data_IF_285492603363
#
_entry.id   IF_285492603363
#
_cell.length_a   1.000
_cell.length_b   1.000
_cell.length_c   1.000
_cell.angle_alpha   90.00
_cell.angle_beta   90.00
_cell.angle_gamma   90.00
#
_symmetry.space_group_name_H-M   'P 1'
#
loop_
_entity.id
_entity.type
_entity.pdbx_description
1 polymer ?
#
# COMPACT_ATOMS: atom_id res chain seq x y z
N UNK A 1 7.34 -6.14 -15.09
CA UNK A 1 6.09 -5.66 -16.67
C UNK A 1 5.11 -5.14 -16.31
N UNK A 2 4.63 -4.29 -17.17
CA UNK A 2 3.49 -3.19 -16.77
C UNK A 2 2.24 -3.58 -18.23
N UNK A 3 1.96 -4.20 -17.91
CA UNK A 3 0.17 -3.56 -18.86
C UNK A 3 -0.47 -3.17 -18.75
N UNK A 4 -1.14 -2.81 -19.96
CA UNK A 4 -1.82 -1.34 -20.34
C UNK A 4 -3.48 -1.91 -20.59
N UNK A 5 -4.31 -0.96 -19.86
CA UNK A 5 -6.00 -1.52 -20.27
C UNK A 5 -6.18 0.10 -20.91
N UNK A 6 -6.36 -0.17 -22.47
CA UNK A 6 -6.56 1.38 -23.41
C UNK A 6 -7.92 1.53 -23.70
N UNK A 7 -8.85 2.56 -23.32
CA UNK A 7 -9.84 2.71 -23.87
C UNK A 7 -9.95 2.79 -25.45
N UNK A 8 -10.74 2.12 -25.59
CA UNK A 8 -11.45 1.80 -26.92
C UNK A 8 -12.78 1.76 -27.13
N UNK A 9 -13.57 2.27 -28.34
CA UNK A 9 -14.66 2.06 -28.86
C UNK A 9 -15.96 1.36 -27.96
N UNK A 10 -15.42 0.16 -27.17
CA UNK A 10 -16.45 -0.70 -26.66
C UNK A 10 -16.44 0.08 -25.61
N UNK A 11 -15.66 0.26 -24.26
CA UNK A 11 -15.30 1.33 -24.03
C UNK A 11 -16.46 2.57 -23.93
N UNK A 12 -16.32 3.13 -24.62
CA UNK A 12 -17.50 4.51 -24.84
C UNK A 12 -18.66 4.25 -25.53
N UNK A 13 -19.22 3.27 -26.24
CA UNK A 13 -20.24 2.48 -26.48
C UNK A 13 -21.02 1.92 -25.29
N UNK A 14 -20.49 1.41 -24.32
CA UNK A 14 -20.93 1.21 -23.16
C UNK A 14 -21.17 2.29 -22.01
N UNK A 15 -20.17 3.25 -21.99
CA UNK A 15 -20.15 4.47 -21.29
C UNK A 15 -21.39 5.05 -21.51
N UNK A 16 -21.48 5.18 -23.07
CA UNK A 16 -22.74 5.88 -23.66
C UNK A 16 -24.24 5.46 -22.94
N UNK A 17 -24.05 4.48 -22.85
CA UNK A 17 -25.38 3.38 -22.67
C UNK A 17 -26.02 3.32 -21.28
N UNK A 18 -24.70 3.86 -20.78
CA UNK A 18 -25.35 4.03 -19.20
C UNK A 18 -25.93 5.23 -18.79
N UNK A 19 -26.69 5.59 -18.59
CA UNK A 19 -27.69 6.38 -18.03
C UNK A 19 -27.37 7.16 -16.67
N UNK A 20 -25.93 7.69 -16.34
CA UNK A 20 -25.26 7.99 -15.20
C UNK A 20 -24.64 9.53 -15.97
N UNK A 21 -25.31 10.80 -15.65
CA UNK A 21 -24.52 12.27 -15.43
C UNK A 21 -23.21 11.93 -15.12
N UNK A 22 -21.97 11.69 -16.03
CA UNK A 22 -20.85 11.32 -15.67
C UNK A 22 -19.98 13.12 -15.59
N UNK A 23 -20.62 13.61 -15.82
CA UNK A 23 -20.24 15.33 -16.19
C UNK A 23 -20.44 16.26 -14.30
N UNK A 24 -21.01 15.78 -13.85
CA UNK A 24 -21.09 15.77 -12.55
C UNK A 24 -20.83 15.08 -11.39
N UNK A 25 -19.57 14.14 -11.54
CA UNK A 25 -19.12 13.76 -10.96
C UNK A 25 -18.10 14.57 -9.87
N UNK A 26 -17.94 15.42 -8.44
CA UNK A 26 -17.05 15.88 -8.06
C UNK A 26 -16.71 14.89 -6.60
N UNK A 27 -15.17 14.99 -6.46
CA UNK A 27 -14.53 14.74 -4.98
C UNK A 27 -15.56 15.64 -4.23
N UNK A 28 -15.42 15.06 -3.12
CA UNK A 28 -15.87 14.98 -1.92
C UNK A 28 -15.11 15.62 -0.94
N UNK A 29 -13.76 15.87 -1.13
CA UNK A 29 -12.92 16.11 -0.01
C UNK A 29 -13.34 15.51 1.15
N UNK A 30 -13.61 14.06 1.22
CA UNK A 30 -13.46 13.69 2.62
C UNK A 30 -12.30 13.26 3.02
N UNK A 31 -11.76 13.32 4.10
CA UNK A 31 -10.52 12.78 4.44
C UNK A 31 -10.96 11.73 5.12
N UNK A 32 -10.20 10.70 4.34
CA UNK A 32 -10.22 8.79 3.95
C UNK A 32 -9.14 8.63 5.09
N UNK A 33 -8.18 9.43 5.71
CA UNK A 33 -6.72 9.22 6.10
C UNK A 33 -7.61 8.44 7.67
N UNK A 34 -6.78 7.29 8.29
CA UNK A 34 -7.06 6.21 9.13
C UNK A 34 -8.80 5.79 8.89
N UNK A 35 -9.21 5.92 7.73
CA UNK A 35 -10.46 5.13 7.66
C UNK A 35 -9.99 3.91 6.66
N UNK A 36 -10.47 2.76 7.55
CA UNK A 36 -10.60 1.38 6.07
C UNK A 36 -12.36 1.43 5.87
N UNK A 37 -12.83 1.74 4.60
CA UNK A 37 -13.73 1.28 4.05
C UNK A 37 -13.84 -0.24 3.94
N UNK A 38 -14.82 -0.67 4.49
CA UNK A 38 -15.47 -1.77 4.05
C UNK A 38 -15.95 -2.27 2.72
N UNK A 39 -15.53 -3.45 1.88
CA UNK A 39 -16.35 -3.95 0.65
C UNK A 39 -16.78 -5.61 0.94
N UNK A 40 -17.66 -5.53 -0.23
CA UNK A 40 -18.30 -6.62 0.03
C UNK A 40 -17.11 -8.00 -0.42
N UNK A 41 -16.22 -7.61 -1.28
CA UNK A 41 -14.99 -8.24 -1.79
C UNK A 41 -13.76 -8.19 -0.84
N UNK A 42 -14.04 -7.41 0.46
CA UNK A 42 -12.56 -7.83 1.17
C UNK A 42 -12.81 -5.78 1.81
N UNK A 43 -11.68 -4.79 1.33
CA UNK A 43 -11.75 -3.75 2.26
C UNK A 43 -10.46 -2.85 1.12
N UNK A 44 -11.01 -1.60 1.51
CA UNK A 44 -9.51 -0.50 1.49
C UNK A 44 -9.46 0.58 2.28
N UNK A 45 -7.72 1.27 1.99
CA UNK A 45 -8.01 1.80 2.80
C UNK A 45 -6.75 2.87 1.98
N UNK A 46 -6.72 4.24 2.14
CA UNK A 46 -5.95 5.34 1.96
C UNK A 46 -4.76 5.43 2.77
N UNK A 47 -3.69 5.36 1.93
CA UNK A 47 -2.13 5.52 2.41
C UNK A 47 -1.19 6.86 2.11
N UNK A 48 -1.56 7.53 0.67
CA UNK A 48 -1.05 8.78 0.73
C UNK A 48 -1.95 9.34 0.04
N UNK A 49 -1.71 11.00 -0.02
CA UNK A 49 -2.50 11.71 -0.65
C UNK A 49 -1.82 13.13 -0.91
N UNK A 50 -1.96 13.41 -2.33
CA UNK A 50 -1.29 14.66 -2.76
C UNK A 50 -2.56 15.46 -3.44
N UNK A 51 -2.42 16.78 -3.76
CA UNK A 51 -3.06 17.22 -4.44
C UNK A 51 -3.96 16.85 -5.81
N UNK A 52 -2.41 16.07 -6.54
CA UNK A 52 -2.98 15.54 -8.11
C UNK A 52 -2.80 14.13 -7.72
N UNK A 53 -2.85 12.92 -7.19
CA UNK A 53 -2.74 11.68 -6.89
C UNK A 53 -3.14 10.96 -5.58
N UNK A 54 -3.84 9.85 -5.43
CA UNK A 54 -4.00 9.23 -4.12
C UNK A 54 -3.37 7.75 -4.53
N UNK A 55 -2.72 6.99 -3.43
CA UNK A 55 -2.38 5.76 -3.20
C UNK A 55 -3.80 4.96 -2.37
N UNK A 56 -4.21 4.02 -3.08
CA UNK A 56 -5.29 3.32 -2.11
C UNK A 56 -4.45 1.66 -1.92
N UNK A 57 -4.58 1.11 -1.24
CA UNK A 57 -4.41 -0.15 -0.60
C UNK A 57 -5.53 -1.04 -0.19
N UNK A 58 -5.92 -2.18 -1.69
CA UNK A 58 -6.91 -2.81 -1.59
C UNK A 58 -6.25 -4.39 -0.64
N UNK A 59 -7.24 -5.16 -0.17
CA UNK A 59 -7.24 -6.33 -0.28
C UNK A 59 -8.26 -7.04 -0.71
N UNK A 60 -8.27 -7.98 -1.40
CA UNK A 60 -9.45 -8.80 -1.99
C UNK A 60 -9.23 -10.20 -1.26
N UNK A 61 -10.55 -10.30 -1.00
CA UNK A 61 -10.35 -12.04 -0.03
C UNK A 61 -10.04 -13.23 -1.54
N UNK A 62 -9.87 -14.05 -0.95
CA UNK A 62 -9.41 -15.44 -2.01
C UNK A 62 -10.75 -15.75 -2.94
N UNK A 63 -10.82 -15.57 -4.54
CA UNK A 63 -12.03 -16.20 -5.09
C UNK A 63 -12.97 -14.61 -4.94
N UNK A 64 -12.70 -13.55 -4.41
CA UNK A 64 -13.36 -12.44 -4.59
C UNK A 64 -13.20 -11.42 -5.62
N UNK A 65 -13.89 -10.68 -5.90
CA UNK A 65 -13.60 -9.49 -7.01
C UNK A 65 -14.11 -8.08 -6.90
N UNK A 66 -13.44 -7.13 -7.84
CA UNK A 66 -14.16 -5.84 -7.45
C UNK A 66 -15.17 -5.97 -8.61
N UNK A 67 -16.06 -4.78 -8.63
CA UNK A 67 -16.76 -5.13 -9.56
C UNK A 67 -16.58 -4.57 -11.01
N UNK A 68 -17.11 -5.10 -12.52
CA UNK A 68 -16.59 -4.38 -13.39
C UNK A 68 -17.08 -3.03 -13.54
N UNK A 69 -16.00 -2.21 -13.70
CA UNK A 69 -16.33 -0.49 -13.38
C UNK A 69 -15.29 0.05 -14.37
N UNK A 70 -15.60 1.42 -14.32
CA UNK A 70 -14.21 2.09 -14.89
C UNK A 70 -15.04 3.55 -14.31
N UNK A 71 -13.55 4.61 -14.60
CA UNK A 71 -13.56 5.72 -14.01
C UNK A 71 -13.66 6.85 -15.10
N UNK A 72 -14.78 7.24 -15.60
CA UNK A 72 -15.08 8.55 -16.44
C UNK A 72 -13.69 9.61 -16.38
N UNK A 73 -13.07 10.12 -15.36
CA UNK A 73 -12.40 11.03 -15.30
C UNK A 73 -10.60 10.28 -14.66
N UNK A 74 -10.48 9.53 -14.08
CA UNK A 74 -9.31 9.07 -13.32
C UNK A 74 -8.78 8.19 -14.31
N UNK A 75 -7.56 8.29 -14.51
CA UNK A 75 -6.44 7.35 -14.69
C UNK A 75 -6.06 6.43 -13.81
N UNK A 76 -5.27 5.57 -13.85
CA UNK A 76 -4.96 4.24 -12.34
C UNK A 76 -4.54 3.60 -12.68
N UNK A 77 -3.17 3.44 -11.77
CA UNK A 77 -2.13 2.14 -11.95
C UNK A 77 -2.15 1.07 -10.77
N UNK A 78 -2.49 0.09 -11.24
CA UNK A 78 -2.58 -1.12 -10.21
C UNK A 78 -1.14 -1.79 -10.31
N UNK A 79 -0.99 -2.27 -8.90
CA UNK A 79 0.55 -2.72 -8.65
C UNK A 79 -0.22 -4.17 -7.70
N UNK A 80 0.36 -5.37 -7.80
CA UNK A 80 0.42 -6.20 -7.34
C UNK A 80 1.24 -6.55 -6.20
N UNK A 81 1.26 -6.24 -5.28
CA UNK A 81 1.84 -6.48 -3.90
C UNK A 81 2.22 -7.51 -2.98
N UNK A 82 1.30 -8.51 -3.15
CA UNK A 82 1.34 -9.58 -2.53
C UNK A 82 -0.12 -10.79 -3.01
N UNK A 83 0.09 -12.20 -3.72
CA UNK A 83 -0.44 -13.22 -4.22
C UNK A 83 -0.43 -12.63 -5.74
N UNK A 84 -1.65 -13.57 -6.44
CA UNK A 84 -1.72 -13.32 -7.85
C UNK A 84 -3.45 -13.01 -8.11
N UNK A 85 -3.68 -12.02 -8.92
CA UNK A 85 -4.61 -11.69 -9.36
C UNK A 85 -5.11 -11.59 -10.64
N UNK A 86 -6.09 -11.82 -10.77
CA UNK A 86 -6.87 -11.61 -12.86
C UNK A 86 -7.20 -10.41 -13.05
N UNK A 87 -6.84 -9.64 -13.37
CA UNK A 87 -7.31 -8.08 -13.90
C UNK A 87 -8.06 -8.37 -15.27
N UNK A 88 -9.77 -8.16 -15.88
CA UNK A 88 -10.10 -8.32 -16.85
C UNK A 88 -10.33 -7.18 -17.69
N UNK A 89 -10.59 -6.40 -18.82
CA UNK A 89 -11.24 -5.71 -19.34
C UNK A 89 -12.44 -6.37 -20.02
N UNK A 90 -12.83 -5.48 -20.56
CA UNK A 90 -14.22 -6.13 -21.54
C UNK A 90 -14.03 -6.83 -22.31
N UNK A 91 -12.76 -6.58 -22.96
CA UNK A 91 -12.15 -7.52 -24.26
C UNK A 91 -11.09 -9.09 -24.11
N UNK A 92 -10.29 -8.23 -22.53
CA UNK A 92 -9.34 -9.10 -22.44
C UNK A 92 -9.23 -9.82 -20.68
N UNK A 93 -8.26 -10.89 -20.76
CA UNK A 93 -8.16 -10.87 -19.03
C UNK A 93 -6.93 -11.30 -18.84
N UNK A 94 -5.86 -10.53 -17.81
CA UNK A 94 -4.30 -10.69 -17.87
C UNK A 94 -4.12 -11.25 -16.50
N UNK A 95 -3.57 -12.20 -16.17
CA UNK A 95 -3.19 -13.18 -14.40
C UNK A 95 -1.66 -11.79 -14.34
N UNK A 96 -1.21 -11.51 -13.18
CA UNK A 96 -1.08 -10.51 -12.63
C UNK A 96 -0.47 -11.03 -11.15
N UNK A 97 1.06 -11.50 -11.39
CA UNK A 97 2.15 -11.66 -10.00
C UNK A 97 2.57 -10.54 -9.09
N UNK A 98 2.39 -10.59 -7.99
CA UNK A 98 3.72 -10.07 -7.45
C UNK A 98 4.88 -8.80 -8.40
N UNK A 99 4.46 -8.07 -7.79
CA UNK A 99 5.71 -6.65 -8.26
C UNK A 99 4.83 -6.07 -10.18
N UNK A 100 4.21 -7.07 -10.81
CA UNK A 100 3.77 -6.21 -11.83
C UNK A 100 2.81 -4.99 -11.79
N UNK A 101 2.73 -4.26 -12.77
CA UNK A 101 1.79 -3.24 -12.90
C UNK A 101 0.64 -3.10 -13.86
N UNK A 102 -0.40 -2.89 -14.05
CA UNK A 102 -1.29 -2.46 -14.58
C UNK A 102 -1.93 -1.13 -15.29
N UNK A 103 -1.76 0.28 -16.23
CA UNK A 103 -1.93 1.01 -16.30
C UNK A 103 -3.52 0.83 -16.91
N UNK A 104 -4.54 1.68 -16.02
CA UNK A 104 -5.54 1.76 -16.99
C UNK A 104 -6.05 2.98 -17.36
N UNK A 105 -6.35 3.28 -18.71
CA UNK A 105 -6.83 4.28 -19.08
C UNK A 105 -8.46 5.03 -18.89
N UNK A 106 -8.39 6.41 -18.98
CA UNK A 106 -9.74 7.19 -18.17
C UNK A 106 -10.39 6.35 -18.84
N UNK A 107 -11.86 5.77 -18.57
CA UNK A 107 -13.05 5.50 -19.07
C UNK A 107 -12.87 3.60 -19.17
N UNK A 108 -11.39 3.17 -18.87
CA UNK A 108 -11.33 2.00 -19.60
C UNK A 108 -12.00 0.79 -18.37
N UNK A 109 -13.16 0.40 -18.88
CA UNK A 109 -13.88 -0.88 -17.77
C UNK A 109 -13.39 -2.00 -17.05
N UNK A 110 -12.66 -2.70 -16.15
CA UNK A 110 -11.68 -3.28 -15.66
C UNK A 110 -12.45 -3.54 -14.08
N UNK A 111 -11.60 -4.89 -14.01
CA UNK A 111 -12.35 -5.76 -12.94
C UNK A 111 -11.41 -6.59 -12.08
N UNK A 112 -10.40 -6.59 -10.86
CA UNK A 112 -9.55 -6.98 -10.44
C UNK A 112 -10.37 -8.36 -9.67
N UNK A 113 -9.84 -9.43 -9.67
CA UNK A 113 -10.29 -10.66 -8.94
C UNK A 113 -8.84 -11.22 -8.18
N UNK A 114 -8.75 -11.76 -7.05
CA UNK A 114 -7.91 -12.42 -6.38
C UNK A 114 -8.10 -14.09 -6.56
N UNK A 115 -6.89 -14.28 -7.33
CA UNK A 115 -7.03 -15.96 -7.94
C UNK A 115 -6.30 -16.58 -6.75
N UNK A 116 -5.41 -15.82 -5.67
CA UNK A 116 -4.60 -16.77 -4.69
C UNK A 116 -5.34 -17.42 -3.52
N UNK A 117 -5.21 -18.23 -3.14
CA UNK A 117 -5.27 -19.01 -1.91
C UNK A 117 -5.87 -18.11 -0.30
N UNK A 118 -5.02 -17.37 -0.29
CA UNK A 118 -4.71 -16.23 1.14
C UNK A 118 -5.52 -15.31 1.16
N UNK A 119 -6.04 -14.81 -0.55
CA UNK A 119 -6.40 -13.54 -0.88
C UNK A 119 -5.31 -12.43 -1.69
N UNK A 120 -5.12 -11.16 -1.80
CA UNK A 120 -4.50 -10.76 -2.78
C UNK A 120 -4.33 -9.45 -1.86
N UNK A 121 -3.13 -8.46 -2.06
CA UNK A 121 -3.38 -7.02 -1.64
C UNK A 121 -2.90 -6.25 -2.60
N UNK A 122 -3.54 -5.60 -3.72
CA UNK A 122 -3.27 -4.46 -4.67
C UNK A 122 -3.45 -3.29 -3.87
N UNK A 123 -1.85 -2.63 -4.77
CA UNK A 123 -1.72 -0.83 -4.89
C UNK A 123 -2.73 -0.48 -6.06
N UNK A 124 -3.41 0.52 -5.43
CA UNK A 124 -4.01 1.40 -6.78
C UNK A 124 -3.55 2.85 -6.42
N UNK A 125 -3.20 3.19 -7.32
CA UNK A 125 -2.67 4.89 -7.86
C UNK A 125 -3.97 5.32 -8.37
N UNK A 126 -4.28 6.17 -8.10
CA UNK A 126 -5.54 7.39 -9.13
C UNK A 126 -5.29 8.46 -9.10
N UNK A 127 -4.97 9.24 -10.12
CA UNK A 127 -5.31 10.60 -10.77
C UNK A 127 -6.80 11.30 -11.78
N UNK A 128 -7.03 11.99 -11.47
CA UNK A 128 -7.11 12.82 -10.30
C UNK A 128 -7.70 12.31 -8.93
N UNK A 129 -7.68 13.06 -7.83
CA UNK A 129 -8.10 12.57 -6.51
C UNK A 129 -9.76 12.66 -6.70
N UNK A 130 -10.61 11.51 -6.98
CA UNK A 130 -12.01 11.86 -6.76
C UNK A 130 -12.32 10.37 -6.52
N UNK A 131 -12.95 10.28 -5.38
CA UNK A 131 -13.83 8.73 -4.88
C UNK A 131 -14.94 8.79 -5.84
N UNK A 132 -15.63 9.64 -6.07
CA UNK A 132 -16.79 9.68 -7.10
C UNK A 132 -16.90 8.81 -8.27
N UNK A 133 -16.03 9.53 -8.57
CA UNK A 133 -15.31 9.10 -10.09
C UNK A 133 -15.84 7.49 -10.71
N UNK A 134 -16.87 7.14 -10.69
CA UNK A 134 -17.09 5.74 -10.48
C UNK A 134 -18.61 5.22 -11.41
N UNK A 135 -18.05 4.27 -12.23
CA UNK A 135 -19.67 3.99 -13.13
C UNK A 135 -19.24 2.52 -12.88
N UNK A 136 -20.15 1.61 -12.59
CA UNK A 136 -20.32 0.15 -12.33
C UNK A 136 -21.60 -0.30 -13.28
N UNK A 137 -20.52 -1.13 -14.13
CA UNK A 137 -21.57 -1.61 -15.21
C UNK A 137 -22.05 -3.29 -15.00
N UNK A 138 -21.10 -4.22 -13.87
CA UNK A 138 -21.78 -5.35 -13.76
C UNK A 138 -21.29 -5.63 -12.39
N UNK A 139 -21.97 -5.97 -11.23
CA UNK A 139 -21.38 -6.42 -9.86
C UNK A 139 -22.02 -7.49 -9.32
N UNK A 140 -21.37 -8.22 -8.90
CA UNK A 140 -21.48 -9.55 -8.14
C UNK A 140 -22.08 -9.54 -6.70
N UNK A 141 -22.30 -8.40 -6.52
CA UNK A 141 -23.11 -7.97 -5.14
C UNK A 141 -24.23 -6.69 -5.27
N UNK A 142 -24.38 -6.71 -6.37
CA UNK A 142 -25.49 -6.12 -6.34
C UNK A 142 -25.39 -4.26 -6.38
N UNK A 143 -24.40 -3.74 -6.93
CA UNK A 143 -23.73 -2.64 -6.37
C UNK A 143 -23.67 -1.51 -7.93
N UNK A 144 -24.53 -2.42 -9.02
CA UNK A 144 -24.90 -1.64 -10.15
C UNK A 144 -25.58 0.00 -9.72
N UNK A 145 -25.46 0.99 -10.05
CA UNK A 145 -26.02 2.47 -10.25
C UNK A 145 -25.92 3.39 -8.97
N UNK A 146 -25.05 1.91 -7.80
CA UNK A 146 -24.52 2.84 -6.67
C UNK A 146 -23.42 3.35 -6.82
N UNK A 147 -23.22 4.36 -5.97
CA UNK A 147 -21.80 5.36 -6.01
C UNK A 147 -20.51 4.64 -4.99
N UNK A 148 -20.03 5.51 -4.64
CA UNK A 148 -19.17 4.80 -3.40
C UNK A 148 -19.70 4.57 -2.39
N UNK A 149 -18.84 3.75 -1.71
CA UNK A 149 -19.23 3.18 -0.65
C UNK A 149 -19.24 4.27 0.63
N UNK A 150 -20.64 4.55 1.40
CA UNK A 150 -21.32 5.28 2.51
C UNK A 150 -20.68 5.18 3.74
N UNK A 151 -20.91 5.88 4.63
CA UNK A 151 -19.89 5.90 6.07
C UNK A 151 -19.70 5.26 6.73
N UNK A 152 -21.40 4.36 6.99
CA UNK A 152 -21.68 2.74 7.67
C UNK A 152 -20.77 1.75 7.05
N UNK A 153 -19.75 2.23 5.98
CA UNK A 153 -19.08 1.25 5.69
C UNK A 153 -17.71 1.66 6.14
N UNK A 154 -17.59 2.55 6.81
CA UNK A 154 -16.48 3.21 6.99
C UNK A 154 -16.36 3.09 8.65
N UNK A 155 -14.87 2.30 9.06
CA UNK A 155 -14.16 2.06 10.49
C UNK A 155 -13.63 2.92 11.14
N UNK A 156 -13.41 3.99 11.53
CA UNK A 156 -12.09 4.63 12.23
C UNK A 156 -11.54 3.81 13.15
N UNK A 157 -10.06 3.06 12.53
CA UNK A 157 -9.27 2.22 13.18
C UNK A 157 -7.76 3.07 13.64
N UNK A 158 -7.49 2.89 14.40
CA UNK A 158 -5.92 3.89 14.29
C UNK A 158 -5.02 2.77 14.74
N UNK A 159 -5.55 1.35 14.29
CA UNK A 159 -4.29 0.43 14.82
C UNK A 159 -3.83 -0.88 13.65
N UNK A 160 -4.90 -0.30 12.46
CA UNK A 160 -4.98 -1.36 11.14
C UNK A 160 -3.92 -0.95 10.52
N UNK A 161 -2.28 -1.04 10.52
CA UNK A 161 -1.46 -0.57 10.14
C UNK A 161 -1.48 0.65 9.10
N UNK A 162 -1.80 1.67 9.24
CA UNK A 162 -2.07 2.63 8.64
C UNK A 162 -0.87 3.69 8.37
N UNK A 163 0.01 3.05 7.70
CA UNK A 163 1.15 3.35 7.52
C UNK A 163 1.05 4.40 6.80
N UNK A 164 0.34 5.79 6.97
CA UNK A 164 0.41 6.80 6.51
C UNK A 164 1.68 6.97 6.13
N UNK A 165 1.80 8.03 4.76
CA UNK A 165 3.34 8.76 4.74
C UNK A 165 2.70 9.78 4.96
N UNK A 166 2.52 10.29 6.10
CA UNK A 166 2.71 11.75 6.57
C UNK A 166 1.66 11.96 7.77
N UNK A 167 1.95 12.55 8.74
CA UNK A 167 1.82 13.70 9.45
C UNK A 167 2.80 14.19 10.42
N UNK A 168 4.00 13.84 10.20
CA UNK A 168 5.47 14.55 10.76
C UNK A 168 5.80 15.45 9.55
N UNK A 169 6.45 17.02 9.89
CA UNK A 169 7.15 17.61 9.41
C UNK A 169 8.51 17.19 9.14
N UNK A 170 8.57 15.92 9.11
CA UNK A 170 9.83 15.12 9.40
C UNK A 170 9.63 14.97 7.74
N UNK A 171 10.57 15.33 6.93
CA UNK A 171 11.15 14.88 5.36
C UNK A 171 12.12 13.83 5.28
N UNK A 172 11.93 12.79 5.60
CA UNK A 172 12.97 11.78 5.08
C UNK A 172 12.28 10.68 4.06
N UNK A 173 12.85 9.49 3.49
CA UNK A 173 12.55 9.15 2.70
C UNK A 173 11.70 7.92 3.26
N UNK A 174 10.10 7.65 3.30
CA UNK A 174 9.59 6.51 4.21
C UNK A 174 9.77 5.45 3.17
N UNK A 175 10.21 4.77 3.88
CA UNK A 175 9.79 3.36 3.64
C UNK A 175 9.05 2.25 4.15
N UNK A 176 8.14 1.67 3.90
CA UNK A 176 7.14 1.19 4.22
C UNK A 176 6.73 -1.11 3.10
N UNK A 177 7.33 -1.42 4.16
CA UNK A 177 6.58 -3.06 3.74
C UNK A 177 4.93 -2.97 3.80
N UNK A 178 4.78 -3.55 2.37
CA UNK A 178 2.91 -3.77 2.13
C UNK A 178 3.15 -4.98 1.07
N UNK A 179 2.37 -6.56 2.30
CA UNK A 179 2.62 -7.23 1.40
C UNK A 179 3.84 -7.69 1.01
N UNK A 180 4.56 -8.35 0.43
CA UNK A 180 5.68 -8.51 -0.30
C UNK A 180 6.96 -7.74 -0.59
N UNK A 181 6.20 -6.46 -1.18
CA UNK A 181 6.73 -5.50 -1.37
C UNK A 181 7.09 -4.36 -0.39
N UNK A 182 8.33 -3.36 -1.01
CA UNK A 182 8.64 -2.09 -0.23
C UNK A 182 8.37 -1.50 -0.80
N UNK A 183 7.47 0.08 -0.49
CA UNK A 183 7.47 0.75 -0.93
C UNK A 183 8.17 2.36 -0.40
N UNK A 184 8.41 3.02 -1.04
CA UNK A 184 9.48 3.99 -0.64
C UNK A 184 8.84 5.48 -1.91
N UNK A 185 8.56 6.52 -0.93
CA UNK A 185 8.36 7.84 -1.24
C UNK A 185 9.64 8.80 -1.31
N UNK A 186 10.24 9.24 -2.83
CA UNK A 186 11.23 9.98 -3.18
C UNK A 186 10.60 11.18 -3.40
N UNK A 187 11.28 12.43 -3.24
CA UNK A 187 11.16 13.40 -3.78
C UNK A 187 12.61 14.26 -5.09
N UNK A 188 12.42 14.96 -5.88
CA UNK A 188 13.10 15.14 -7.17
C UNK A 188 13.00 16.25 -7.17
N UNK A 189 14.08 17.47 -7.30
CA UNK A 189 14.04 18.24 -7.63
C UNK A 189 14.90 18.73 -8.70
N UNK A 190 15.87 17.63 -8.92
CA UNK A 190 16.84 17.65 -10.31
C UNK A 190 16.78 16.77 -10.46
N UNK A 191 17.33 16.53 -12.21
CA UNK A 191 18.18 15.68 -12.81
C UNK A 191 19.00 14.61 -12.11
N UNK A 192 19.46 15.19 -11.44
CA UNK A 192 20.99 14.53 -10.21
C UNK A 192 20.58 13.92 -9.13
N UNK A 193 19.06 13.95 -8.41
CA UNK A 193 18.41 13.02 -7.67
C UNK A 193 17.80 11.93 -8.82
N UNK A 194 17.08 12.58 -9.81
CA UNK A 194 16.44 11.26 -10.39
C UNK A 194 17.46 10.08 -10.97
N UNK A 195 18.77 10.81 -10.90
CA UNK A 195 19.74 10.07 -11.64
C UNK A 195 20.41 8.65 -9.99
N UNK A 196 20.38 9.83 -8.91
CA UNK A 196 20.75 9.06 -7.81
C UNK A 196 19.78 7.90 -7.53
N UNK A 197 18.72 8.14 -7.66
CA UNK A 197 17.46 7.18 -7.66
C UNK A 197 17.04 5.78 -8.08
N UNK A 198 17.47 6.33 -9.67
CA UNK A 198 17.78 4.98 -10.30
C UNK A 198 19.08 4.70 -10.55
N UNK A 199 20.51 5.35 -10.60
CA UNK A 199 21.11 4.13 -9.68
C UNK A 199 21.41 3.20 -8.47
N UNK A 200 20.84 3.69 -7.49
CA UNK A 200 20.20 2.91 -6.57
C UNK A 200 19.14 2.13 -6.41
N UNK A 201 18.95 2.03 -7.13
CA UNK A 201 17.65 0.82 -7.59
C UNK A 201 17.76 -0.10 -8.53
N UNK A 202 17.28 -1.44 -8.21
CA UNK A 202 17.33 -2.43 -8.81
C UNK A 202 16.25 -2.26 -10.23
N UNK A 203 16.76 -2.75 -11.33
CA UNK A 203 15.83 -2.78 -12.93
C UNK A 203 14.05 -3.04 -12.19
N UNK A 204 14.39 -4.91 -12.02
CA UNK A 204 13.16 -4.83 -11.53
C UNK A 204 11.68 -4.04 -10.60
N UNK A 205 12.34 -3.11 -10.00
CA UNK A 205 11.65 -2.44 -9.45
C UNK A 205 10.70 -1.26 -10.27
N UNK A 206 9.38 -0.78 -10.05
CA UNK A 206 8.65 -0.33 -10.37
C UNK A 206 8.46 1.32 -9.60
N UNK A 207 8.47 2.13 -10.77
CA UNK A 207 8.55 3.80 -10.25
C UNK A 207 7.02 4.40 -10.93
N UNK A 208 6.81 4.66 -10.04
CA UNK A 208 5.46 5.71 -10.17
C UNK A 208 5.24 7.13 -10.23
N UNK A 209 4.93 8.02 -10.77
CA UNK A 209 4.73 9.19 -10.83
C UNK A 209 3.52 9.44 -9.74
N UNK A 210 4.12 10.45 -8.89
CA UNK A 210 2.93 11.10 -7.92
C UNK A 210 2.31 11.91 -8.05
N UNK A 211 3.40 12.61 -8.00
CA UNK A 211 3.42 14.17 -8.87
C UNK A 211 4.53 14.99 -9.70
N UNK A 212 3.87 15.70 -10.26
CA UNK A 212 4.66 16.35 -11.66
C UNK A 212 5.01 15.00 -12.66
N UNK A 213 5.94 15.84 -14.10
CA UNK A 213 6.20 14.81 -15.42
C UNK A 213 7.75 14.88 -15.38
N UNK A 214 7.99 13.67 -16.04
CA UNK A 214 9.10 13.46 -16.44
C UNK A 214 9.22 13.49 -17.97
N UNK A 215 10.06 14.23 -18.87
CA UNK A 215 9.98 14.00 -20.21
C UNK A 215 11.88 13.62 -20.68
N UNK A 216 11.10 13.39 -22.35
CA UNK A 216 12.54 12.28 -22.79
C UNK A 216 12.65 13.19 -24.03
N UNK A 217 13.96 14.25 -24.55
CA UNK A 217 14.04 14.68 -25.71
C UNK A 217 13.30 15.73 -25.40
N UNK A 218 12.17 16.46 -24.85
CA UNK A 218 11.56 17.20 -24.52
C UNK A 218 10.04 16.73 -24.32
N UNK A 219 9.62 15.81 -24.71
CA UNK A 219 8.46 14.67 -24.78
C UNK A 219 7.76 14.57 -23.37
N UNK A 220 7.17 14.43 -22.87
CA UNK A 220 6.26 13.70 -22.03
C UNK A 220 6.49 12.44 -21.74
N UNK A 221 7.28 11.73 -21.02
CA UNK A 221 7.71 10.60 -20.94
C UNK A 221 6.24 9.97 -20.09
N UNK A 222 6.23 10.59 -18.77
CA UNK A 222 5.27 10.16 -17.93
C UNK A 222 4.78 11.14 -17.07
N UNK A 223 3.25 10.74 -16.87
CA UNK A 223 2.62 12.31 -16.56
C UNK A 223 2.39 11.57 -14.84
N UNK A 224 1.65 12.28 -13.97
CA UNK A 224 1.09 12.05 -12.68
C UNK A 224 0.64 10.77 -12.95
N UNK A 225 0.52 9.56 -11.79
CA UNK A 225 -0.40 8.48 -11.87
C UNK A 225 -0.03 7.56 -13.04
N UNK A 226 1.32 8.33 -13.29
CA UNK A 226 1.90 6.70 -14.37
C UNK A 226 2.70 5.89 -13.83
N UNK A 227 3.20 4.73 -14.25
CA UNK A 227 4.08 3.58 -13.58
C UNK A 227 4.99 2.88 -14.51
N UNK A 228 6.20 3.09 -14.52
CA UNK A 228 7.53 2.35 -14.99
C UNK A 228 8.73 1.70 -14.87
N UNK A 229 9.04 0.66 -15.37
CA UNK A 229 10.28 0.03 -14.41
C UNK A 229 11.50 0.66 -14.26
N UNK A 230 12.52 0.87 -13.22
CA UNK A 230 13.42 1.24 -13.48
C UNK A 230 14.35 1.29 -14.77
N UNK A 231 14.54 -0.21 -14.90
CA UNK A 231 15.44 -0.41 -16.25
C UNK A 231 14.78 0.13 -17.36
N UNK A 232 13.13 0.68 -17.84
CA UNK A 232 13.26 1.12 -18.68
C UNK A 232 13.09 2.61 -18.98
N UNK A 233 13.08 3.53 -17.32
CA UNK A 233 13.69 4.50 -16.94
C UNK A 233 15.01 4.46 -17.62
N UNK A 234 15.89 3.75 -16.93
CA UNK A 234 17.36 3.74 -17.54
C UNK A 234 18.10 3.87 -18.59
N UNK A 235 16.46 3.73 -19.76
CA UNK A 235 16.97 3.40 -21.30
C UNK A 235 16.94 4.96 -21.88
N UNK A 236 16.12 5.59 -21.23
CA UNK A 236 16.36 6.98 -22.07
C UNK A 236 17.08 7.72 -21.75
N UNK A 237 17.52 8.59 -22.36
CA UNK A 237 18.96 9.32 -22.73
C UNK A 237 18.86 10.53 -22.45
N UNK A 238 17.16 11.03 -22.74
CA UNK A 238 17.76 12.77 -22.28
C UNK A 238 16.55 12.98 -21.71
N UNK A 239 16.22 12.42 -20.24
CA UNK A 239 15.72 13.14 -19.30
C UNK A 239 15.68 14.47 -18.49
N UNK A 240 14.78 14.89 -18.64
CA UNK A 240 14.14 16.21 -17.56
C UNK A 240 13.15 16.38 -16.91
N UNK A 241 12.95 17.21 -16.54
CA UNK A 241 12.10 16.54 -15.08
C UNK A 241 11.04 18.22 -14.45
N UNK A 242 9.92 18.17 -14.35
CA UNK A 242 9.55 19.12 -14.07
C UNK A 242 9.96 19.36 -12.18
N UNK A 243 9.55 20.82 -12.04
CA UNK A 243 10.32 21.01 -10.97
C UNK A 243 9.32 20.40 -9.43
N UNK A 244 9.73 19.64 -8.95
CA UNK A 244 9.44 18.78 -7.36
C UNK A 244 8.79 17.60 -7.66
N UNK A 245 9.00 16.33 -8.17
CA UNK A 245 9.03 15.53 -8.45
C UNK A 245 8.66 14.88 -7.20
N UNK A 246 7.53 14.13 -6.81
CA UNK A 246 6.59 12.80 -5.90
C UNK A 246 6.59 11.82 -6.64
N UNK A 247 7.58 10.63 -6.28
CA UNK A 247 7.68 9.42 -6.63
C UNK A 247 7.79 8.39 -5.54
N UNK A 248 6.75 7.14 -6.16
CA UNK A 248 6.88 6.09 -5.56
C UNK A 248 7.78 5.11 -5.87
N UNK A 249 8.62 4.33 -5.28
CA UNK A 249 9.08 2.94 -5.32
C UNK A 249 8.71 2.02 -4.69
N UNK A 250 8.30 1.19 -5.78
CA UNK A 250 8.01 -0.40 -5.62
C UNK A 250 8.48 -1.04 -5.96
N UNK A 251 9.60 -2.20 -4.62
CA UNK A 251 10.46 -2.80 -4.90
C UNK A 251 9.77 -4.22 -4.32
N UNK A 252 9.89 -5.44 -5.33
CA UNK A 252 9.93 -7.28 -5.02
C UNK A 252 10.30 -7.39 -4.64
N UNK A 253 11.84 -7.57 -4.73
CA UNK A 253 12.56 -8.17 -4.12
C UNK A 253 13.29 -7.81 -2.78
N UNK A 254 12.69 -8.32 -2.32
CA UNK A 254 13.11 -7.62 -0.45
C UNK A 254 13.11 -9.10 -0.40
N UNK A 255 13.89 -9.55 -0.28
CA UNK A 255 14.70 -10.61 0.09
C UNK A 255 15.37 -10.35 1.42
N UNK A 256 15.19 -8.68 1.85
CA UNK A 256 16.21 -8.49 3.08
C UNK A 256 14.76 -8.49 3.67
N UNK A 257 14.59 -9.45 4.89
CA UNK A 257 13.40 -8.58 6.30
C UNK A 257 14.19 -8.25 7.23
N UNK A 258 14.40 -7.19 7.68
CA UNK A 258 14.60 -6.71 8.81
C UNK A 258 14.19 -7.81 9.55
N UNK A 259 15.43 -7.99 10.43
CA UNK A 259 15.63 -8.94 11.42
C UNK A 259 14.49 -9.02 12.88
N UNK A 260 13.89 -7.71 12.72
CA UNK A 260 13.08 -7.64 14.06
C UNK A 260 11.90 -8.14 13.57
N UNK A 261 11.40 -7.82 12.21
CA UNK A 261 10.21 -7.78 11.50
C UNK A 261 10.30 -9.65 11.31
N UNK A 262 11.73 -10.17 11.19
CA UNK A 262 11.09 -11.66 11.09
C UNK A 262 11.05 -12.76 12.75
N UNK A 263 11.32 -11.84 13.63
CA UNK A 263 11.37 -11.59 14.96
C UNK A 263 10.15 -11.65 15.44
N UNK A 264 9.24 -10.96 14.93
CA UNK A 264 7.86 -10.81 15.12
C UNK A 264 7.11 -12.11 14.56
N UNK A 265 7.27 -12.25 13.18
CA UNK A 265 6.42 -12.98 12.58
C UNK A 265 6.99 -14.51 13.01
N UNK A 266 8.20 -14.92 13.18
CA UNK A 266 8.18 -15.87 14.23
C UNK A 266 7.25 -16.54 15.05
N UNK A 267 7.37 -14.77 16.32
CA UNK A 267 6.56 -14.91 17.79
C UNK A 267 5.43 -14.99 17.72
N UNK A 268 4.60 -14.67 16.68
CA UNK A 268 3.20 -14.79 15.83
C UNK A 268 2.95 -16.39 15.03
N UNK A 269 4.02 -17.14 14.54
CA UNK A 269 4.11 -18.56 13.89
C UNK A 269 3.92 -19.45 15.60
N UNK A 270 4.30 -18.85 16.63
CA UNK A 270 4.41 -19.93 17.82
C UNK A 270 2.88 -19.49 18.64
N UNK A 271 1.69 -18.87 18.05
CA UNK A 271 0.62 -18.14 18.60
C UNK A 271 0.99 -17.20 19.84
N UNK A 272 2.42 -16.82 19.74
CA UNK A 272 2.52 -15.34 20.62
C UNK A 272 1.79 -14.37 19.71
N UNK A 273 1.05 -13.73 21.05
CA UNK A 273 0.46 -12.10 20.38
C UNK A 273 0.39 -11.03 21.29
N UNK A 274 1.03 -11.26 22.54
CA UNK A 274 1.43 -10.36 23.59
C UNK A 274 3.15 -10.35 24.03
N UNK A 275 3.22 -8.92 24.02
CA UNK A 275 4.98 -9.28 24.06
C UNK A 275 4.98 -8.14 25.29
N UNK A 276 6.11 -8.32 26.51
CA UNK A 276 6.24 -6.85 27.50
C UNK A 276 8.00 -6.05 27.09
N UNK A 277 7.62 -5.16 27.31
CA UNK A 277 8.64 -4.49 26.99
C UNK A 277 9.20 -3.27 27.92
N UNK A 278 10.58 -2.76 27.60
CA UNK A 278 11.51 -1.44 28.25
C UNK A 278 11.95 -1.04 27.05
N UNK A 279 11.64 0.56 27.22
CA UNK A 279 12.52 0.96 25.82
C UNK A 279 13.95 1.05 26.01
N UNK A 280 14.60 0.90 25.31
CA UNK A 280 15.94 1.13 25.54
C UNK A 280 16.38 1.42 23.75
N UNK A 281 17.72 1.85 23.61
CA UNK A 281 18.06 2.13 22.50
C UNK A 281 18.39 0.82 21.80
N UNK A 282 18.92 0.26 21.91
CA UNK A 282 19.56 -1.42 21.47
C UNK A 282 18.08 -2.31 20.76
N UNK A 283 17.04 -1.96 21.68
CA UNK A 283 15.87 -3.05 21.09
C UNK A 283 15.20 -2.00 20.05
N UNK A 284 14.72 -0.57 19.86
CA UNK A 284 14.34 -0.06 19.45
C UNK A 284 13.52 -0.31 18.00
N UNK A 285 14.24 -1.14 17.36
CA UNK A 285 13.95 -1.73 15.90
C UNK A 285 13.35 -2.50 16.38
N UNK A 286 13.16 -3.69 17.43
CA UNK A 286 12.01 -4.49 17.76
C UNK A 286 10.55 -4.22 18.22
N UNK A 287 11.23 -2.61 18.84
CA UNK A 287 9.87 -1.90 19.41
C UNK A 287 9.19 -0.87 18.15
N UNK A 288 9.56 -0.56 17.57
CA UNK A 288 9.38 -0.57 15.85
C UNK A 288 8.27 -1.40 14.95
N UNK A 289 8.86 -2.46 15.27
CA UNK A 289 8.41 -3.75 14.69
C UNK A 289 7.30 -3.84 15.19
N UNK A 290 7.12 -4.14 16.38
CA UNK A 290 5.91 -4.19 17.36
C UNK A 290 5.06 -3.42 17.38
N UNK A 291 5.25 -2.06 17.34
CA UNK A 291 4.39 -1.29 16.95
C UNK A 291 3.61 -1.20 15.63
N UNK A 292 4.41 -1.74 14.44
CA UNK A 292 3.86 -1.77 13.18
C UNK A 292 2.83 -2.98 12.69
N UNK A 293 2.80 -3.95 14.32
CA UNK A 293 2.27 -5.34 13.98
C UNK A 293 0.72 -5.07 14.47
N UNK A 294 -0.58 -5.38 13.12
CA UNK A 294 -1.97 -5.42 13.88
C UNK A 294 -1.80 -6.91 14.73
N UNK A 295 -1.16 -7.32 14.76
CA UNK A 295 -1.74 -8.86 15.60
C UNK A 295 -1.19 -8.92 17.39
N UNK A 296 0.35 -8.17 16.76
CA UNK A 296 0.78 -8.00 18.04
C UNK A 296 0.69 -6.96 19.15
N UNK A 297 -0.12 -7.32 20.14
CA UNK A 297 -0.32 -6.36 21.26
C UNK A 297 0.93 -6.46 22.03
N UNK A 298 1.37 -5.23 23.05
CA UNK A 298 2.38 -4.87 24.50
C UNK A 298 2.01 -4.66 25.24
N UNK A 299 2.48 -4.41 26.31
CA UNK A 299 2.57 -3.68 27.77
C UNK A 299 3.95 -3.25 27.61
N UNK A 300 4.13 -2.06 27.99
CA UNK A 300 5.28 -1.60 28.25
C UNK A 300 5.33 -0.89 29.79
N UNK A 301 6.91 -1.18 30.27
CA UNK A 301 6.72 -1.14 31.52
C UNK A 301 8.32 0.03 31.69
N UNK A 302 8.68 0.92 32.70
CA UNK A 302 9.33 1.69 33.50
C UNK A 302 10.35 0.98 33.72
N UNK A 303 10.31 -0.06 34.33
CA UNK A 303 11.62 -1.10 34.96
C UNK A 303 11.89 -2.32 34.36
N UNK A 304 13.11 -3.07 33.62
CA UNK A 304 13.54 -4.56 33.59
C UNK A 304 12.86 -5.33 34.33
N UNK A 305 13.01 -4.89 35.51
CA UNK A 305 12.69 -5.67 36.72
C UNK A 305 10.83 -5.86 37.00
N UNK A 306 10.14 -5.28 36.83
CA UNK A 306 8.95 -4.51 36.44
C UNK A 306 8.09 -5.71 35.65
N UNK A 307 9.01 -5.42 34.20
CA UNK A 307 8.39 -6.02 33.30
C UNK A 307 8.94 -7.51 33.06
N UNK A 308 9.43 -8.00 33.60
CA UNK A 308 10.17 -9.70 34.02
C UNK A 308 9.22 -10.21 34.80
N UNK A 309 8.48 -9.90 36.04
CA UNK A 309 8.09 -10.06 36.58
C UNK A 309 6.24 -10.06 36.46
N UNK A 310 6.02 -9.17 35.57
CA UNK A 310 4.77 -9.09 34.46
C UNK A 310 4.35 -10.23 33.58
N UNK A 311 5.78 -10.25 33.13
CA UNK A 311 6.01 -11.69 31.68
C UNK A 311 5.99 -13.02 32.45
N UNK A 312 6.69 -12.87 33.44
CA UNK A 312 6.80 -14.25 34.53
C UNK A 312 4.97 -14.77 34.84
N UNK A 313 4.73 -14.00 35.13
CA UNK A 313 3.33 -14.01 36.17
C UNK A 313 2.01 -14.37 35.24
N UNK A 314 2.14 -14.07 33.82
CA UNK A 314 1.58 -13.89 32.46
C UNK A 314 1.98 -14.83 31.79
N UNK A 315 2.75 -15.52 31.66
CA UNK A 315 3.39 -17.11 31.38
C UNK A 315 2.48 -18.16 32.24
N UNK A 316 2.80 -18.07 33.49
CA UNK A 316 2.15 -18.68 34.51
C UNK A 316 0.56 -18.69 34.67
N UNK A 317 0.33 -17.71 34.34
CA UNK A 317 -1.50 -17.42 34.33
C UNK A 317 -2.28 -18.08 33.13
N UNK A 318 -1.60 -17.83 31.92
CA UNK A 318 -2.34 -18.35 30.95
C UNK A 318 -1.70 -19.60 30.23
N UNK A 319 -0.31 -20.22 31.15
CA UNK A 319 -0.08 -21.73 30.80
C UNK A 319 0.67 -21.70 29.30
N UNK A 320 1.29 -20.72 29.04
CA UNK A 320 1.26 -20.53 27.76
C UNK A 320 3.12 -19.23 27.90
N UNK A 321 3.76 -19.11 26.54
CA UNK A 321 5.03 -18.37 26.19
C UNK A 321 4.85 -16.80 27.35
N UNK A 322 5.47 -16.44 28.16
CA UNK A 322 5.67 -14.74 28.83
C UNK A 322 6.78 -14.14 27.23
N UNK A 323 6.83 -13.30 26.85
CA UNK A 323 7.75 -12.84 26.13
C UNK A 323 8.23 -11.58 26.57
N UNK A 324 9.52 -11.50 27.26
CA UNK A 324 10.22 -9.77 27.27
C UNK A 324 11.04 -9.31 26.77
N UNK A 325 10.95 -8.08 25.70
CA UNK A 325 12.10 -7.52 25.29
C UNK A 325 12.98 -6.27 25.99
N UNK A 326 13.65 -6.40 26.26
CA UNK A 326 14.64 -5.30 26.75
C UNK A 326 16.02 -5.12 26.10
N UNK A 327 16.28 -3.90 26.02
CA UNK A 327 17.63 -3.40 25.77
C UNK A 327 19.11 -3.99 25.86
N UNK A 328 20.09 -3.92 25.05
CA UNK A 328 21.55 -4.50 25.87
C UNK A 328 22.06 -4.28 27.08
N UNK A 329 22.89 -4.51 27.50
CA UNK A 329 23.70 -4.14 28.52
C UNK A 329 23.29 -4.37 29.84
N UNK A 330 23.19 -3.69 30.76
CA UNK A 330 22.63 -4.17 32.30
C UNK A 330 21.29 -4.53 32.37
N UNK A 331 20.42 -4.37 31.28
CA UNK A 331 19.20 -4.40 31.11
C UNK A 331 18.96 -6.07 31.81
N UNK A 332 20.01 -7.04 31.21
CA UNK A 332 19.43 -8.11 31.03
C UNK A 332 19.88 -8.58 32.76
N UNK A 333 20.75 -7.92 33.25
CA UNK A 333 20.94 -8.80 34.47
C UNK A 333 19.45 -7.61 35.45
N UNK A 334 19.08 -7.08 35.32
CA UNK A 334 18.15 -6.19 35.99
C UNK A 334 16.81 -6.89 35.72
N UNK A 335 16.76 -7.58 34.13
CA UNK A 335 15.65 -8.56 34.10
C UNK A 335 15.63 -9.71 35.22
N UNK A 336 16.51 -10.15 35.37
CA UNK A 336 16.78 -11.56 35.66
C UNK A 336 16.29 -11.28 37.58
N UNK A 337 16.42 -10.17 38.36
CA UNK A 337 16.27 -9.94 39.68
C UNK A 337 14.66 -10.07 39.69
N UNK A 338 13.83 -10.13 38.75
CA UNK A 338 12.00 -10.18 38.75
C UNK A 338 11.81 -11.54 38.01
N UNK A 339 12.66 -12.43 38.20
CA UNK A 339 12.32 -13.73 38.16
C UNK A 339 12.71 -14.63 39.16
#
# INVERSE_FOLDING_TARGET
MINRFIFDKLDEETLQGISTETSNIKDDFNDYKKVVVKKPWGYEYLIFQSRHSAIWILYIKPNHQTSMHCHPQKKTSLIVLEGTVECSSLTESIAMDLGQGLIIDKGSFHRTKAISKNGCFVMEIETPVNKHDLVRLKDSYKRVGKGYETIDKHKFSPNYNYLTFGESEVFYNITKRFGKCTLTIKKAKTKDDIDLILASNAGGNLLSLLDGEIHNNGITLMETGDTITVAALKKQKKLTISNNLTLLLTNNDDSQIKVSDYIISFLKSLNINHVFFVPGDANLHLIDSIGRDEVMDYTCFYTERAAAMAADAYSKLKGDYGVLIISSGASGTIALTGL
#
